data_IF_972209413752
#
_entry.id   IF_972209413752
#
_cell.length_a   1.000
_cell.length_b   1.000
_cell.length_c   1.000
_cell.angle_alpha   90.00
_cell.angle_beta   90.00
_cell.angle_gamma   90.00
#
_symmetry.space_group_name_H-M   'P 1'
#
loop_
_entity.id
_entity.type
_entity.pdbx_description
1 polymer ?
#
# COMPACT_ATOMS: atom_id res chain seq x y z
N UNK A 1 -0.21 3.06 -0.15
CA UNK A 1 -0.82 2.98 1.35
C UNK A 1 -2.18 1.91 1.06
N UNK A 2 -3.18 2.41 0.00
CA UNK A 2 -4.51 1.86 0.08
C UNK A 2 -4.60 0.24 -0.32
N UNK A 3 -3.29 0.32 -1.37
CA UNK A 3 -3.05 -1.61 -2.00
C UNK A 3 -2.76 -2.42 -0.68
N UNK A 4 -1.29 -1.16 -0.37
CA UNK A 4 -1.03 -2.44 1.03
C UNK A 4 -2.05 -2.61 1.80
N UNK A 5 -3.32 -1.64 2.20
CA UNK A 5 -4.54 -2.01 3.50
C UNK A 5 -5.23 -3.04 2.26
N UNK A 6 -5.74 -2.92 1.21
CA UNK A 6 -6.53 -3.80 0.70
C UNK A 6 -5.46 -5.22 0.33
N UNK A 7 -4.38 -5.56 0.44
CA UNK A 7 -3.71 -6.94 1.00
C UNK A 7 -4.21 -7.47 2.23
N UNK A 8 -3.82 -9.47 1.84
CA UNK A 8 -4.45 -10.11 2.79
C UNK A 8 -3.68 -10.07 4.23
N UNK A 9 -2.78 -9.11 4.65
CA UNK A 9 -1.84 -8.42 5.86
C UNK A 9 -0.71 -9.26 5.60
N UNK A 10 -0.08 -9.77 4.37
CA UNK A 10 1.16 -10.00 3.87
C UNK A 10 1.34 -9.32 2.49
N UNK A 11 2.28 -8.94 2.32
CA UNK A 11 2.93 -7.57 1.23
C UNK A 11 4.17 -8.23 0.97
N UNK A 12 4.30 -8.55 0.20
CA UNK A 12 5.41 -8.94 -1.19
C UNK A 12 5.43 -7.45 -2.09
N UNK A 13 7.05 -6.80 -1.78
CA UNK A 13 6.99 -5.75 -2.79
C UNK A 13 7.53 -6.08 -4.36
N UNK A 14 7.56 -7.24 -4.31
CA UNK A 14 7.93 -7.70 -5.60
C UNK A 14 6.37 -7.45 -6.43
N UNK A 15 5.14 -7.87 -5.95
CA UNK A 15 4.05 -8.13 -6.01
C UNK A 15 3.14 -6.63 -6.29
N UNK A 16 3.73 -5.78 -5.06
CA UNK A 16 2.89 -5.01 -5.43
C UNK A 16 3.40 -3.86 -5.98
N UNK A 17 4.71 -3.64 -6.31
CA UNK A 17 5.23 -3.31 -7.43
C UNK A 17 4.40 -3.45 -8.86
N UNK A 18 4.34 -4.55 -9.25
CA UNK A 18 3.54 -5.23 -10.32
C UNK A 18 2.05 -4.98 -10.07
N UNK A 19 1.43 -5.18 -9.40
CA UNK A 19 0.04 -4.13 -9.13
C UNK A 19 0.06 -2.64 -9.38
N UNK A 20 0.69 -1.84 -8.80
CA UNK A 20 0.99 -0.48 -8.93
C UNK A 20 1.42 -0.25 -10.32
N UNK A 21 1.78 -1.19 -10.71
CA UNK A 21 3.01 -0.29 -12.54
C UNK A 21 3.94 0.26 -12.13
N UNK A 22 4.43 0.10 -11.42
CA UNK A 22 5.82 0.98 -10.81
C UNK A 22 6.90 0.69 -12.01
N UNK A 23 7.58 1.19 -12.40
CA UNK A 23 8.87 0.41 -13.88
C UNK A 23 9.76 -0.42 -12.46
N UNK A 24 9.99 0.33 -11.44
CA UNK A 24 11.27 -0.61 -10.59
C UNK A 24 10.91 -0.61 -8.95
N UNK A 25 10.99 -1.99 -8.28
CA UNK A 25 10.65 -1.96 -6.73
C UNK A 25 11.23 -1.17 -6.21
N UNK A 26 12.70 -0.43 -6.47
CA UNK A 26 13.23 1.27 -5.86
C UNK A 26 12.41 1.73 -5.78
N UNK A 27 11.02 1.88 -6.82
CA UNK A 27 10.60 3.32 -7.09
C UNK A 27 9.52 2.99 -5.21
N UNK A 28 9.20 1.98 -4.66
CA UNK A 28 8.51 1.20 -3.52
C UNK A 28 9.35 1.64 -2.03
N UNK A 29 10.31 1.40 -2.60
CA UNK A 29 11.46 0.98 -1.74
C UNK A 29 11.31 2.02 -0.10
N UNK A 30 11.34 3.43 -0.36
CA UNK A 30 11.32 4.28 0.41
C UNK A 30 10.45 4.28 1.07
N UNK A 31 8.81 4.74 0.51
CA UNK A 31 7.76 4.09 1.15
C UNK A 31 7.53 3.00 2.13
N UNK A 32 8.03 2.02 1.78
CA UNK A 32 7.73 0.45 2.77
C UNK A 32 8.93 0.77 3.66
N UNK A 33 10.19 1.54 3.41
CA UNK A 33 10.95 1.76 4.67
C UNK A 33 10.59 2.87 5.80
N UNK A 34 10.11 4.06 5.04
CA UNK A 34 9.20 4.97 6.19
C UNK A 34 7.76 4.03 6.72
N UNK A 35 7.08 2.77 5.99
CA UNK A 35 6.00 2.47 7.19
C UNK A 35 6.23 1.60 8.14
N UNK A 36 7.70 1.15 7.54
CA UNK A 36 8.46 0.29 8.97
C UNK A 36 8.98 0.67 10.10
N UNK A 37 9.44 2.30 9.55
CA UNK A 37 10.12 3.16 10.78
C UNK A 37 8.94 3.92 11.96
N UNK A 38 7.87 3.61 10.81
CA UNK A 38 6.59 3.71 12.05
C UNK A 38 5.86 3.21 12.37
N UNK A 39 6.53 2.27 12.00
CA UNK A 39 5.63 0.63 13.00
C UNK A 39 4.05 0.32 12.07
N UNK A 40 3.97 0.70 11.15
CA UNK A 40 2.73 0.07 10.58
C UNK A 40 2.65 -1.14 9.51
N UNK A 41 4.20 -0.97 9.18
CA UNK A 41 4.55 -2.60 8.27
C UNK A 41 5.91 -3.36 9.35
N UNK A 42 5.80 -4.93 9.56
CA UNK A 42 6.75 -5.07 10.32
C UNK A 42 7.53 -5.97 9.20
N UNK A 43 8.94 -6.30 9.17
CA UNK A 43 9.30 -7.39 8.44
C UNK A 43 9.17 -8.32 8.71
N UNK A 44 9.27 -9.24 7.88
CA UNK A 44 8.84 -10.68 8.05
C UNK A 44 10.59 -11.19 7.03
N UNK A 45 11.17 -11.71 7.40
CA UNK A 45 11.91 -12.92 6.77
C UNK A 45 11.81 -14.24 7.01
N UNK A 46 11.97 -14.25 5.16
CA UNK A 46 11.65 -16.01 5.30
C UNK A 46 12.65 -16.79 3.75
N UNK A 47 13.39 -17.71 4.12
CA UNK A 47 13.86 -18.01 2.97
C UNK A 47 14.30 -17.70 1.80
N UNK A 48 15.14 -16.72 2.12
CA UNK A 48 15.87 -15.86 1.07
C UNK A 48 15.01 -14.39 1.07
N UNK A 49 13.90 -14.59 0.96
CA UNK A 49 12.72 -13.37 0.76
C UNK A 49 12.67 -12.65 1.61
N UNK A 50 12.04 -11.16 1.14
CA UNK A 50 11.72 -10.23 2.08
C UNK A 50 10.34 -9.93 1.94
N UNK A 51 9.24 -10.16 3.20
CA UNK A 51 8.01 -9.87 2.97
C UNK A 51 7.72 -9.16 3.82
N UNK A 52 6.09 -8.18 3.87
CA UNK A 52 6.40 -7.04 5.20
C UNK A 52 4.93 -7.56 5.88
N UNK A 53 4.77 -7.61 7.10
CA UNK A 53 3.33 -7.78 7.67
C UNK A 53 2.87 -6.72 7.37
N UNK A 54 1.35 -6.65 7.80
CA UNK A 54 0.73 -5.48 8.29
C UNK A 54 0.38 -5.13 9.77
N UNK A 55 0.64 -4.18 9.84
CA UNK A 55 0.48 -3.94 11.96
C UNK A 55 -1.20 -3.71 11.93
N UNK A 56 -1.86 -4.07 12.59
CA UNK A 56 -3.24 -3.45 12.95
C UNK A 56 -2.64 -1.75 13.40
N UNK A 57 -3.92 -1.20 12.20
CA UNK A 57 -3.92 0.55 12.44
C UNK A 57 -5.08 1.17 12.30
N UNK A 58 -5.40 2.12 12.60
CA UNK A 58 -6.41 2.71 12.16
C UNK A 58 -6.59 3.52 10.83
N UNK A 59 -5.07 3.86 10.20
CA UNK A 59 -4.52 4.60 9.41
C UNK A 59 -5.16 3.59 7.89
N UNK A 60 -5.25 2.14 8.61
CA UNK A 60 -5.51 1.43 7.10
C UNK A 60 -6.47 1.43 6.57
N UNK A 61 -7.71 1.70 7.74
CA UNK A 61 -9.26 1.83 7.22
C UNK A 61 -9.35 3.32 6.62
N UNK A 62 -8.67 4.42 7.69
CA UNK A 62 -8.52 5.47 6.93
C UNK A 62 -7.97 5.85 5.50
N UNK A 63 -6.66 5.03 4.97
CA UNK A 63 -6.17 5.32 3.46
C UNK A 63 -7.23 4.29 2.52
N UNK A 64 -8.10 3.27 2.77
CA UNK A 64 -9.09 3.04 1.96
C UNK A 64 -10.38 3.75 1.79
N UNK A 65 -10.71 4.60 2.65
CA UNK A 65 -11.83 5.57 3.19
C UNK A 65 -11.26 6.90 2.20
N UNK A 66 -10.09 7.79 2.74
CA UNK A 66 -9.94 8.82 1.35
C UNK A 66 -9.61 8.36 -0.17
N UNK A 67 -8.87 6.87 -0.02
CA UNK A 67 -9.24 6.11 -2.08
C UNK A 67 -10.26 6.44 -1.95
N UNK A 68 -11.53 6.17 -1.78
CA UNK A 68 -13.18 5.86 -2.15
C UNK A 68 -13.87 7.62 -2.03
N UNK A 69 -13.59 8.11 -1.27
CA UNK A 69 -13.62 9.61 -1.67
C UNK A 69 -13.07 10.35 -2.58
N UNK A 70 -11.76 10.00 -2.76
CA UNK A 70 -11.16 10.48 -4.13
C UNK A 70 -12.01 9.72 -5.45
N UNK A 71 -12.16 8.58 -5.51
CA UNK A 71 -12.53 8.37 -6.69
C UNK A 71 -13.82 8.75 -6.71
N UNK A 72 -14.75 9.03 -5.78
CA UNK A 72 -16.35 9.30 -5.84
C UNK A 72 -16.02 10.66 -6.53
N UNK A 73 -15.24 11.55 -5.80
CA UNK A 73 -14.84 12.81 -6.50
C UNK A 73 -14.48 13.18 -7.62
N UNK A 74 -13.63 12.34 -8.35
CA UNK A 74 -13.54 12.01 -9.62
C UNK A 74 -14.57 12.03 -10.78
N UNK A 75 -15.26 10.76 -10.11
CA UNK A 75 -16.44 10.24 -10.41
C UNK A 75 -17.53 11.43 -11.07
N UNK A 76 -17.69 12.18 -9.69
CA UNK A 76 -17.92 13.56 -9.75
C UNK A 76 -17.71 14.59 -11.09
N UNK A 77 -16.95 14.84 -10.73
CA UNK A 77 -16.03 15.79 -12.00
C UNK A 77 -16.58 15.16 -13.43
N UNK A 78 -15.72 14.19 -13.68
CA UNK A 78 -15.91 13.62 -15.26
C UNK A 78 -17.80 13.42 -15.69
N UNK A 79 -18.48 13.30 -14.60
CA UNK A 79 -19.83 13.22 -14.86
C UNK A 79 -20.50 14.74 -15.33
N UNK A 80 -20.02 15.84 -14.78
CA UNK A 80 -19.92 17.68 -14.75
C UNK A 80 -19.20 18.33 -16.10
N UNK A 81 -18.62 16.81 -17.08
CA UNK A 81 -17.79 17.37 -17.80
C UNK A 81 -18.51 17.07 -19.84
#
# INVERSE_FOLDING_TARGET
MAAIAQSEGLVNPTELQVQLRFAAQSSIQDAVRDLVAVGLLSRVDGDGRVFYRRNPHALWTAAIDLLAQALAAEATYDSLS
#
